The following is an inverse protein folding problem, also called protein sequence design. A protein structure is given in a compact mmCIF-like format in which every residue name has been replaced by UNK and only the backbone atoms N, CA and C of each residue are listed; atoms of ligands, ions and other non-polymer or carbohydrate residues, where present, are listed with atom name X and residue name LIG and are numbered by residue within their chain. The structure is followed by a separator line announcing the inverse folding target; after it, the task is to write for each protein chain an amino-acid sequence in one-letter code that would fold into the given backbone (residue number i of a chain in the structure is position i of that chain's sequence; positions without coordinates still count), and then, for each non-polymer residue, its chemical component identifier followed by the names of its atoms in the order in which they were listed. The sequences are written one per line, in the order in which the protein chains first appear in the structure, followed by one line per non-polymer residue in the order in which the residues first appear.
data_IF_632469520975
#
_entry.id   IF_632469520975
#
_cell.length_a   1.000
_cell.length_b   1.000
_cell.length_c   1.000
_cell.angle_alpha   90.00
_cell.angle_beta   90.00
_cell.angle_gamma   90.00
#
_symmetry.space_group_name_H-M   'P 1'
#
loop_
_entity.id
_entity.type
_entity.pdbx_description
1 polymer ?
#
# COMPACT_ATOMS: atom_id res chain seq x y z
N UNK A 1 1.02 1.53 -24.18
CA UNK A 1 0.51 3.16 -23.95
C UNK A 1 -0.28 2.12 -22.33
N UNK A 2 1.15 2.67 -21.38
CA UNK A 2 0.84 2.12 -19.92
C UNK A 2 -0.48 2.93 -19.17
N UNK A 3 -1.60 2.33 -18.76
CA UNK A 3 -2.75 3.06 -18.47
C UNK A 3 -2.97 2.41 -16.69
N UNK A 4 -3.81 2.97 -16.08
CA UNK A 4 -3.84 2.48 -14.61
C UNK A 4 -4.14 1.19 -14.20
N UNK A 5 -4.80 0.65 -15.45
CA UNK A 5 -5.02 -0.67 -15.03
C UNK A 5 -4.06 -1.75 -15.80
N UNK A 6 -3.34 -1.46 -16.41
CA UNK A 6 -1.80 -1.97 -16.49
C UNK A 6 -0.83 -1.84 -15.16
N UNK A 7 -0.54 -0.43 -14.68
CA UNK A 7 0.11 -0.39 -13.65
C UNK A 7 -0.21 -1.21 -12.52
N UNK A 8 -1.55 -1.40 -12.37
CA UNK A 8 -2.24 -2.46 -11.08
C UNK A 8 -1.44 -3.50 -11.08
N UNK A 9 -1.70 -4.12 -12.16
CA UNK A 9 -1.49 -5.53 -13.23
C UNK A 9 0.36 -5.95 -13.08
N UNK A 10 0.53 -5.24 -13.63
CA UNK A 10 2.27 -5.23 -13.51
C UNK A 10 2.90 -4.53 -11.80
N UNK A 11 2.43 -4.16 -11.31
CA UNK A 11 3.02 -3.96 -9.63
C UNK A 11 2.49 -5.13 -9.11
N UNK A 12 1.18 -5.87 -9.58
CA UNK A 12 0.95 -7.18 -8.90
C UNK A 12 1.96 -8.66 -9.63
N UNK A 13 1.93 -8.24 -10.31
CA UNK A 13 3.46 -9.22 -10.75
C UNK A 13 4.71 -9.01 -10.37
N UNK A 14 5.10 -7.53 -10.29
CA UNK A 14 6.15 -7.33 -9.45
C UNK A 14 6.50 -7.96 -7.93
N UNK A 15 4.82 -7.22 -7.09
CA UNK A 15 5.18 -7.87 -5.79
C UNK A 15 5.16 -10.29 -5.47
N UNK A 16 4.50 -10.45 -6.63
CA UNK A 16 4.43 -12.02 -6.58
C UNK A 16 6.18 -12.60 -7.12
N UNK A 17 6.64 -11.71 -7.62
CA UNK A 17 7.54 -12.14 -7.98
C UNK A 17 9.12 -11.99 -6.58
N UNK A 18 8.62 -11.08 -6.31
CA UNK A 18 9.12 -10.13 -5.29
C UNK A 18 9.12 -11.26 -3.83
N UNK A 19 8.34 -11.93 -3.57
CA UNK A 19 7.82 -13.18 -2.39
C UNK A 19 7.43 -14.55 -3.45
N UNK A 20 8.20 -14.63 -4.51
CA UNK A 20 7.95 -15.82 -5.00
C UNK A 20 8.31 -17.30 -4.13
N UNK A 21 9.25 -16.92 -3.30
CA UNK A 21 9.51 -18.13 -1.88
C UNK A 21 8.36 -18.63 -1.12
N UNK A 22 7.16 -17.70 -1.87
CA UNK A 22 6.26 -17.94 -0.27
C UNK A 22 4.92 -18.22 -1.11
N UNK A 23 3.78 -19.31 -0.79
CA UNK A 23 2.89 -19.54 -0.85
C UNK A 23 2.01 -18.52 -1.92
N UNK A 24 1.11 -19.14 -3.08
CA UNK A 24 0.09 -17.97 -3.47
C UNK A 24 -0.12 -16.77 -2.91
N UNK A 25 -0.31 -15.48 -2.89
CA UNK A 25 -0.90 -14.70 -1.91
C UNK A 25 -2.63 -14.98 -1.90
N UNK A 26 -2.83 -15.03 -1.09
CA UNK A 26 -4.50 -14.58 -0.23
C UNK A 26 -5.16 -13.00 -0.68
N UNK A 27 -6.08 -12.67 -1.92
CA UNK A 27 -6.55 -11.00 -1.99
C UNK A 27 -7.64 -10.94 -1.85
N UNK A 28 -7.69 -10.03 -1.19
CA UNK A 28 -9.17 -9.42 -0.70
C UNK A 28 -9.22 -7.73 -1.31
N UNK A 29 -10.32 -7.20 -1.40
CA UNK A 29 -10.58 -5.75 -2.46
C UNK A 29 -11.54 -5.29 -1.95
N UNK A 30 -11.04 -3.85 -1.44
CA UNK A 30 -11.98 -2.85 0.12
C UNK A 30 -12.50 -1.86 -1.54
N UNK A 31 -13.56 -1.23 -1.34
CA UNK A 31 -13.89 -0.43 -2.40
C UNK A 31 -14.32 0.72 -1.35
N UNK A 32 -14.15 1.72 -1.77
CA UNK A 32 -14.65 3.55 -1.21
C UNK A 32 -15.27 3.97 -2.31
N UNK A 33 -16.40 4.85 -1.57
CA UNK A 33 -17.09 5.17 -2.86
C UNK A 33 -16.11 6.63 -3.52
N UNK A 34 -16.66 6.46 -4.62
CA UNK A 34 -15.93 7.53 -5.96
C UNK A 34 -14.71 7.15 -6.15
N UNK A 35 -14.17 5.93 -5.64
CA UNK A 35 -12.72 4.97 -5.77
C UNK A 35 -12.58 4.00 -6.45
N UNK A 36 -11.44 3.78 -7.63
CA UNK A 36 -11.45 2.21 -7.57
C UNK A 36 -10.98 1.63 -6.68
N UNK A 37 -11.31 0.26 -7.02
CA UNK A 37 -11.05 -1.31 -5.80
C UNK A 37 -9.34 -1.25 -5.16
N UNK A 38 -9.33 -1.37 -4.19
CA UNK A 38 -7.53 -1.33 -3.89
C UNK A 38 -7.90 -3.28 -3.48
N UNK A 39 -7.16 -3.75 -4.11
CA UNK A 39 -6.56 -4.72 -3.52
C UNK A 39 -5.78 -5.48 -2.69
N UNK A 40 -5.62 -6.00 -1.36
CA UNK A 40 -5.01 -6.29 -0.28
C UNK A 40 -4.21 -8.01 -1.09
N UNK A 41 -3.04 -7.98 -1.20
CA UNK A 41 -2.14 -9.26 -1.49
C UNK A 41 -1.83 -9.43 -0.20
N UNK A 42 -1.85 -11.00 0.36
CA UNK A 42 -1.53 -11.27 1.84
C UNK A 42 -0.04 -12.35 1.79
N UNK A 43 0.95 -12.20 1.51
CA UNK A 43 1.96 -13.46 1.38
C UNK A 43 2.11 -13.85 2.61
N UNK A 44 2.35 -14.91 2.72
CA UNK A 44 2.95 -15.87 4.09
C UNK A 44 2.27 -17.19 4.19
N UNK A 45 2.44 -17.62 5.43
CA UNK A 45 3.84 -17.16 6.26
C UNK A 45 5.20 -17.62 5.73
N UNK A 46 6.52 -17.04 5.88
CA UNK A 46 7.74 -17.02 6.05
C UNK A 46 8.17 -18.01 6.82
N UNK A 47 9.78 -18.41 6.86
CA UNK A 47 9.92 -19.43 7.92
C UNK A 47 10.00 -18.67 9.23
N UNK A 48 9.95 -17.15 9.69
CA UNK A 48 9.99 -17.15 10.79
C UNK A 48 8.00 -16.28 11.47
N UNK A 49 7.30 -17.11 10.51
CA UNK A 49 5.79 -16.69 10.89
C UNK A 49 5.54 -15.27 10.76
N UNK A 50 5.86 -14.73 10.03
CA UNK A 50 5.66 -13.30 9.41
C UNK A 50 4.40 -13.58 7.94
N UNK A 51 3.60 -11.99 8.11
CA UNK A 51 3.06 -12.22 6.71
C UNK A 51 3.10 -10.79 6.55
N UNK A 52 2.72 -10.84 5.19
CA UNK A 52 2.84 -9.47 4.45
C UNK A 52 2.00 -9.16 3.65
N UNK A 53 1.28 -8.14 3.94
CA UNK A 53 0.05 -7.60 3.31
C UNK A 53 0.24 -6.26 2.80
N UNK A 54 0.02 -6.33 1.12
CA UNK A 54 0.59 -5.51 0.21
C UNK A 54 -0.09 -4.61 -0.41
N UNK A 55 -0.64 -3.45 -0.95
CA UNK A 55 -2.10 -2.75 -1.16
C UNK A 55 -0.91 -2.68 -2.93
N UNK A 56 -2.36 -2.78 -3.78
CA UNK A 56 -2.19 -2.70 -5.15
C UNK A 56 -3.03 -2.25 -5.65
N UNK A 57 -2.90 -0.52 -6.35
CA UNK A 57 -3.93 0.12 -6.46
C UNK A 57 -3.85 1.63 -6.50
N UNK A 58 -2.87 1.98 -5.38
CA UNK A 58 -2.77 3.45 -5.18
C UNK A 58 -1.32 3.88 -5.84
N UNK A 59 -0.89 3.05 -6.55
CA UNK A 59 -0.06 3.27 -7.43
C UNK A 59 -1.04 3.60 -8.73
N UNK A 60 -1.77 3.31 -9.12
CA UNK A 60 -2.32 3.71 -10.36
C UNK A 60 -2.04 4.97 -11.05
N UNK A 61 -2.24 6.06 -10.38
CA UNK A 61 -2.08 7.51 -10.29
C UNK A 61 -0.93 7.58 -9.45
N UNK A 62 -0.20 8.88 -10.12
CA UNK A 62 0.76 9.43 -9.23
C UNK A 62 0.35 10.40 -8.07
N UNK A 63 0.97 10.43 -6.97
CA UNK A 63 0.28 11.15 -6.09
C UNK A 63 0.76 12.52 -6.27
N UNK A 64 -0.61 13.39 -6.12
CA UNK A 64 -0.52 14.73 -5.83
C UNK A 64 -1.04 15.57 -4.87
N UNK A 65 -0.10 16.73 -4.41
CA UNK A 65 -0.17 17.65 -3.47
C UNK A 65 -1.01 18.87 -4.46
N UNK A 66 -1.73 19.03 -3.51
CA UNK A 66 -3.16 19.83 -4.32
C UNK A 66 -2.57 21.10 -4.10
N UNK A 67 -1.12 21.95 -3.45
CA UNK A 67 -0.99 23.34 -3.86
C UNK A 67 0.26 23.09 -5.30
N UNK A 68 0.25 22.39 -5.90
CA UNK A 68 0.79 22.20 -6.81
C UNK A 68 0.21 22.35 -8.17
N UNK A 69 0.85 23.58 -9.04
CA UNK A 69 -0.04 23.77 -10.16
C UNK A 69 0.30 22.97 -11.18
N UNK A 70 1.20 22.37 -11.34
CA UNK A 70 1.62 21.61 -12.65
C UNK A 70 1.34 20.06 -11.96
N UNK A 71 0.48 19.48 -11.66
CA UNK A 71 0.38 18.39 -11.77
C UNK A 71 0.82 16.90 -13.00
N UNK A 72 1.19 16.52 -13.00
CA UNK A 72 1.37 15.43 -14.35
C UNK A 72 0.49 14.39 -14.13
N UNK A 73 -0.56 13.56 -14.57
CA UNK A 73 -1.35 12.51 -14.52
C UNK A 73 -0.56 11.24 -15.09
N UNK A 74 1.30 11.72 -15.49
CA UNK A 74 2.01 10.47 -15.64
C UNK A 74 2.85 10.49 -14.82
N UNK A 75 3.58 11.91 -14.94
CA UNK A 75 4.89 11.79 -13.98
C UNK A 75 4.32 12.27 -12.66
N UNK A 76 5.59 11.45 -11.63
CA UNK A 76 5.12 11.86 -10.51
C UNK A 76 5.04 10.63 -9.29
N UNK A 77 5.07 11.06 -7.85
CA UNK A 77 5.49 10.17 -7.25
C UNK A 77 4.24 9.08 -7.13
N UNK A 78 4.75 7.63 -6.74
CA UNK A 78 3.66 6.67 -7.10
C UNK A 78 3.99 5.87 -5.77
N UNK A 79 3.32 5.04 -4.78
CA UNK A 79 3.60 4.42 -4.06
C UNK A 79 2.70 3.11 -3.82
N UNK A 80 2.88 2.28 -3.12
CA UNK A 80 2.26 0.71 -2.64
C UNK A 80 2.44 1.06 -1.06
N UNK A 81 1.48 0.43 -0.01
CA UNK A 81 2.14 0.28 1.56
C UNK A 81 2.22 -1.68 1.59
N UNK A 82 3.05 -1.56 2.50
CA UNK A 82 3.21 -2.88 2.96
C UNK A 82 3.27 -3.29 4.46
N UNK A 83 2.20 -4.05 5.00
CA UNK A 83 2.45 -4.20 6.41
C UNK A 83 2.56 -5.88 6.81
N UNK A 84 3.65 -5.43 7.57
CA UNK A 84 4.25 -7.14 8.20
C UNK A 84 3.43 -6.85 9.33
N UNK A 85 3.18 -8.57 9.49
CA UNK A 85 2.75 -8.63 10.81
C UNK A 85 2.99 -9.96 11.31
N UNK A 86 3.17 -10.66 12.31
CA UNK A 86 4.53 -12.05 12.91
C UNK A 86 2.82 -12.81 13.11
N UNK A 87 2.42 -13.51 12.55
CA UNK A 87 1.56 -14.69 12.98
C UNK A 87 0.37 -14.45 11.85
N UNK A 88 -0.45 -15.35 12.41
CA UNK A 88 -2.19 -15.69 11.15
C UNK A 88 -2.84 -14.15 12.15
N UNK A 89 -2.96 -13.14 11.66
CA UNK A 89 -4.28 -12.52 12.20
C UNK A 89 -5.68 -12.72 11.75
N UNK A 90 -5.82 -13.68 10.82
CA UNK A 90 -7.15 -13.85 9.87
C UNK A 90 -7.74 -12.34 9.34
N UNK A 91 -9.00 -13.48 8.09
CA UNK A 91 -9.83 -11.93 7.45
C UNK A 91 -10.55 -11.19 8.56
N UNK A 92 -11.12 -11.74 9.27
CA UNK A 92 -12.14 -10.64 10.36
C UNK A 92 -10.97 -9.16 11.43
N UNK A 93 -9.38 -9.34 11.01
CA UNK A 93 -8.57 -8.49 11.70
C UNK A 93 -8.90 -7.05 11.26
N UNK A 94 -9.33 -6.77 9.99
CA UNK A 94 -9.57 -5.07 9.55
C UNK A 94 -8.25 -5.07 8.98
N UNK A 95 -6.71 -5.56 9.40
CA UNK A 95 -5.81 -5.26 8.55
C UNK A 95 -6.02 -4.78 7.46
N UNK A 96 -6.87 -5.27 6.27
CA UNK A 96 -7.11 -5.42 4.86
C UNK A 96 -7.73 -3.76 4.43
N UNK A 97 -8.70 -3.64 5.31
CA UNK A 97 -9.51 -1.99 5.46
C UNK A 97 -8.10 -1.19 5.65
N UNK A 98 -7.67 -1.48 6.93
CA UNK A 98 -6.81 -0.17 7.27
C UNK A 98 -5.32 0.02 6.66
N UNK A 99 -5.26 -1.04 5.72
CA UNK A 99 -3.87 -1.07 4.87
C UNK A 99 -4.73 -0.43 3.84
N UNK A 100 -6.07 -0.49 3.58
CA UNK A 100 -6.75 0.44 2.14
C UNK A 100 -7.00 1.46 2.28
N UNK A 101 -7.29 2.00 3.47
CA UNK A 101 -7.59 3.12 4.13
C UNK A 101 -6.13 4.20 3.98
N UNK A 102 -5.28 3.61 3.98
CA UNK A 102 -3.66 4.13 4.10
C UNK A 102 -3.54 4.36 2.56
N UNK A 103 -3.71 3.27 1.83
CA UNK A 103 -3.50 3.30 1.10
C UNK A 103 -4.42 4.47 -0.31
N UNK A 104 -5.71 4.87 0.33
CA UNK A 104 -6.44 6.19 -0.25
C UNK A 104 -6.38 7.07 -0.01
N UNK A 105 -5.48 7.29 1.19
CA UNK A 105 -5.30 8.53 1.74
C UNK A 105 -4.63 9.88 0.31
N UNK A 106 -4.21 9.36 -0.41
CA UNK A 106 -3.46 9.89 -1.48
C UNK A 106 -5.04 10.45 -2.00
N UNK A 107 -5.87 9.91 -2.55
CA UNK A 107 -6.58 10.36 -3.26
C UNK A 107 -8.02 11.23 -2.67
N UNK A 108 -8.14 10.74 -1.39
CA UNK A 108 -8.84 11.11 -0.41
C UNK A 108 -8.76 12.44 0.07
N UNK A 109 -7.72 12.55 0.23
CA UNK A 109 -7.38 13.48 1.55
C UNK A 109 -5.94 14.36 0.40
N UNK A 110 -5.89 14.15 -0.70
CA UNK A 110 -4.64 14.88 -1.54
C UNK A 110 -3.19 14.98 -0.89
N UNK A 111 -2.76 13.59 0.20
CA UNK A 111 -1.40 13.65 0.94
C UNK A 111 -0.16 12.98 -0.09
N UNK A 112 0.37 13.24 -0.20
CA UNK A 112 1.46 13.04 -0.99
C UNK A 112 2.03 11.99 0.58
N UNK A 113 1.93 10.06 0.04
CA UNK A 113 3.18 9.61 0.96
C UNK A 113 4.40 9.79 1.10
N UNK A 114 5.41 9.39 2.09
CA UNK A 114 6.92 9.82 2.40
C UNK A 114 6.86 9.54 3.07
N UNK A 115 8.41 8.67 3.47
CA UNK A 115 9.00 8.60 4.95
C UNK A 115 8.99 9.22 5.91
N UNK A 116 8.54 9.11 6.75
CA UNK A 116 8.00 9.66 8.02
C UNK A 116 7.02 10.11 8.12
N UNK A 117 6.03 9.95 7.25
CA UNK A 117 4.81 10.68 7.53
C UNK A 117 3.88 9.57 8.40
N UNK A 118 2.78 10.11 9.31
CA UNK A 118 2.01 9.56 10.27
C UNK A 118 0.71 9.74 10.21
N UNK A 119 0.07 8.62 9.47
CA UNK A 119 -1.40 8.67 9.33
C UNK A 119 -2.36 8.06 10.29
N UNK A 120 -2.75 8.42 11.46
CA UNK A 120 -3.83 8.68 11.69
C UNK A 120 -5.26 7.77 11.34
N UNK A 121 -5.32 6.41 12.05
CA UNK A 121 -6.38 5.51 11.61
C UNK A 121 -7.54 6.07 11.83
N UNK A 122 -7.80 6.16 12.97
CA UNK A 122 -9.52 6.47 14.17
C UNK A 122 -9.56 5.31 14.89
N UNK A 123 -8.92 4.22 14.62
CA UNK A 123 -9.14 2.79 15.52
C UNK A 123 -7.79 2.38 15.59
N UNK A 124 -8.16 0.83 16.15
CA UNK A 124 -6.49 0.09 15.90
C UNK A 124 -6.19 -0.66 14.55
N UNK A 125 -5.33 -0.33 14.28
CA UNK A 125 -4.59 -1.10 12.82
C UNK A 125 -5.29 -2.40 12.92
N UNK A 126 -5.71 -2.82 13.93
CA UNK A 126 -6.35 -4.60 13.54
C UNK A 126 -6.84 -4.67 14.91
N UNK A 127 -8.19 -5.42 14.69
CA UNK A 127 -8.91 -5.78 15.93
C UNK A 127 -7.55 -6.37 17.30
N UNK A 128 -8.04 -5.70 18.41
CA UNK A 128 -6.91 -5.98 19.23
C UNK A 128 -5.72 -5.65 19.32
N UNK A 129 -5.29 -4.30 18.77
CA UNK A 129 -4.07 -4.13 18.26
C UNK A 129 -4.17 -2.44 19.45
N UNK A 130 -2.54 -2.74 20.12
CA UNK A 130 -2.98 -1.21 20.75
C UNK A 130 -2.69 -0.13 20.30
N UNK A 131 -1.95 0.35 19.05
CA UNK A 131 -1.87 0.98 17.87
C UNK A 131 -3.17 1.25 17.34
N UNK A 132 -3.21 2.64 16.94
CA UNK A 132 -4.15 3.41 16.21
C UNK A 132 -3.66 4.57 15.04
N UNK A 133 -2.10 4.46 14.99
CA UNK A 133 -1.71 4.77 13.48
C UNK A 133 -0.42 3.71 13.21
N UNK A 134 -0.16 4.68 11.85
CA UNK A 134 1.24 4.22 11.09
C UNK A 134 1.68 4.72 10.69
N UNK A 135 3.18 4.97 11.07
CA UNK A 135 4.37 5.73 10.13
C UNK A 135 4.95 5.35 8.95
N UNK A 136 4.87 5.98 7.73
CA UNK A 136 5.75 5.39 6.85
C UNK A 136 6.98 5.41 6.44
N UNK A 137 7.40 4.16 5.83
CA UNK A 137 9.04 4.32 5.97
C UNK A 137 9.44 3.07 4.91
N UNK A 138 10.43 3.65 4.90
CA UNK A 138 11.12 1.69 3.54
C UNK A 138 10.79 1.09 4.23
N UNK A 139 10.33 -0.35 2.99
CA UNK A 139 10.42 -1.43 3.10
C UNK A 139 11.38 -2.27 2.83
N UNK A 140 12.58 -1.96 2.30
CA UNK A 140 13.05 -2.68 1.85
C UNK A 140 13.18 -3.38 0.39
N UNK A 141 11.95 -3.32 0.16
CA UNK A 141 11.01 -3.66 -1.26
C UNK A 141 11.59 -3.01 -2.03
N UNK A 142 11.66 -3.22 -3.51
CA UNK A 142 12.72 -2.81 -4.44
C UNK A 142 11.44 -1.85 -5.13
N UNK A 143 12.03 -0.40 -5.25
CA UNK A 143 10.88 0.26 -6.25
C UNK A 143 10.40 -0.58 -7.45
N UNK A 144 9.32 -0.43 -8.02
CA UNK A 144 9.15 -1.00 -9.23
C UNK A 144 9.04 -0.22 -10.35
N UNK A 145 9.82 -0.40 -11.63
CA UNK A 145 10.44 0.81 -12.90
C UNK A 145 9.11 0.69 -13.39
N UNK A 146 8.71 1.11 -14.27
CA UNK A 146 7.74 1.68 -15.01
C UNK A 146 7.99 2.05 -16.40
N UNK A 147 7.56 1.50 -17.37
CA UNK A 147 7.83 2.49 -18.69
C UNK A 147 7.66 3.30 -18.60
N UNK A 148 8.75 4.61 -19.49
CA UNK A 148 8.71 5.63 -19.14
C UNK A 148 7.56 6.29 -20.03
N UNK A 149 7.07 7.61 -19.93
CA UNK A 149 7.25 8.74 -18.55
C UNK A 149 6.80 8.33 -17.55
N UNK A 150 6.38 7.56 -16.89
CA UNK A 150 5.88 7.17 -15.60
C UNK A 150 7.17 7.26 -14.08
N UNK A 151 6.83 7.81 -14.02
CA UNK A 151 7.63 6.96 -12.54
C UNK A 151 7.64 6.22 -11.48
N UNK A 152 8.70 5.39 -11.04
CA UNK A 152 8.85 4.80 -10.55
C UNK A 152 7.65 4.38 -9.21
N UNK A 153 7.37 3.14 -8.85
CA UNK A 153 6.42 2.88 -7.77
C UNK A 153 7.10 2.45 -7.05
N UNK A 154 7.16 3.35 -5.44
CA UNK A 154 7.81 3.14 -4.14
C UNK A 154 6.63 2.21 -3.69
N UNK A 155 7.52 1.06 -2.71
CA UNK A 155 7.08 0.06 -2.06
C UNK A 155 7.31 0.74 -0.37
N UNK A 156 6.67 1.30 0.57
CA UNK A 156 6.38 1.88 1.60
C UNK A 156 5.95 0.89 2.93
N UNK A 157 6.82 0.86 3.60
CA UNK A 157 6.33 -0.22 4.85
C UNK A 157 5.41 0.61 5.74
N UNK A 158 4.40 0.26 6.39
CA UNK A 158 2.89 1.01 7.16
C UNK A 158 3.52 0.55 8.62
N UNK A 159 4.05 1.11 9.53
CA UNK A 159 4.37 0.65 10.88
C UNK A 159 3.60 1.11 11.57
N UNK A 160 2.85 0.39 12.47
CA UNK A 160 2.07 0.45 13.82
C UNK A 160 2.70 1.53 14.56
N UNK A 161 2.35 2.15 14.84
CA UNK A 161 2.62 3.53 16.02
C UNK A 161 1.27 3.64 17.10
N UNK A 162 2.12 4.00 18.30
CA UNK A 162 1.15 5.01 18.97
C UNK A 162 1.28 6.50 18.63
N UNK A 163 -0.44 6.83 18.89
CA UNK A 163 -0.23 8.12 18.62
C UNK A 163 0.11 8.70 20.23
N UNK A 164 0.52 10.01 20.36
CA UNK A 164 0.54 10.79 20.87
C UNK A 164 -0.14 12.19 21.25
#
# INVERSE_FOLDING_TARGET
MTGPSDVAAAVRSHLVSWFSGVSEPDSASVTFVGLEPIEILRFGPDTSNNYFYVTVGCSRYPMVDPSSYNADPVRGPRAEVLLQVHGNAGPESGIARSLAVVAAVPSVEGVVLKEGLMLRLGGPVWKGAPETAVRIEPSGVADFVLPEPASPVQIFSAKPVFED
#
